data_IF_679113264165
#
_entry.id   IF_679113264165
#
_cell.length_a   1.000
_cell.length_b   1.000
_cell.length_c   1.000
_cell.angle_alpha   90.00
_cell.angle_beta   90.00
_cell.angle_gamma   90.00
#
_symmetry.space_group_name_H-M   'P 1'
#
loop_
_entity.id
_entity.type
_entity.pdbx_description
1 polymer ?
#
# COMPACT_ATOMS: atom_id res chain seq x y z
N UNK A 1 22.33 -32.13 -51.26
CA UNK A 1 21.49 -32.90 -51.92
C UNK A 1 19.93 -33.44 -50.85
N UNK A 2 19.17 -32.83 -50.74
CA UNK A 2 17.87 -32.31 -51.11
C UNK A 2 17.17 -31.56 -50.07
N UNK A 3 16.84 -30.20 -49.85
CA UNK A 3 15.85 -29.24 -49.88
C UNK A 3 15.01 -29.65 -48.68
N UNK A 4 14.36 -28.50 -47.75
CA UNK A 4 13.13 -28.19 -47.35
C UNK A 4 12.06 -28.18 -48.09
N UNK A 5 10.68 -28.27 -48.13
CA UNK A 5 9.93 -27.82 -48.54
C UNK A 5 8.58 -27.76 -47.71
N UNK A 6 8.17 -26.63 -46.71
CA UNK A 6 7.12 -25.58 -47.10
C UNK A 6 5.33 -26.01 -47.07
N UNK A 7 4.93 -24.55 -46.73
CA UNK A 7 3.42 -24.70 -46.12
C UNK A 7 3.18 -24.65 -44.37
N UNK A 8 2.28 -23.70 -44.05
CA UNK A 8 1.57 -23.23 -44.57
C UNK A 8 1.15 -21.60 -43.88
N UNK A 9 0.94 -20.88 -44.48
CA UNK A 9 -0.03 -19.55 -44.24
C UNK A 9 -1.32 -19.60 -43.58
N UNK A 10 -1.88 -19.45 -42.10
CA UNK A 10 -3.56 -19.53 -42.20
C UNK A 10 -3.55 -18.21 -41.43
N UNK A 11 -4.42 -17.17 -41.96
CA UNK A 11 -5.20 -16.29 -41.49
C UNK A 11 -4.82 -14.89 -40.10
N UNK A 12 -4.71 -13.76 -40.69
CA UNK A 12 -5.17 -12.83 -40.26
C UNK A 12 -6.66 -13.24 -40.64
N UNK A 13 -7.96 -12.51 -39.23
CA UNK A 13 -8.94 -11.54 -39.59
C UNK A 13 -9.57 -11.65 -37.97
N UNK A 14 -10.70 -10.96 -37.62
CA UNK A 14 -10.66 -9.80 -36.69
C UNK A 14 -11.45 -10.15 -35.53
N UNK A 15 -11.82 -8.57 -35.28
CA UNK A 15 -13.00 -8.14 -34.12
C UNK A 15 -14.21 -8.52 -33.51
N UNK A 16 -13.68 -8.36 -31.83
CA UNK A 16 -14.51 -8.07 -31.21
C UNK A 16 -14.47 -7.17 -30.39
N UNK A 17 -15.39 -5.85 -30.10
CA UNK A 17 -14.95 -4.42 -29.19
C UNK A 17 -16.24 -5.04 -28.42
N UNK A 18 -15.93 -5.23 -27.03
CA UNK A 18 -16.83 -4.90 -26.12
C UNK A 18 -16.82 -3.48 -25.66
N UNK A 19 -18.34 -2.71 -26.05
CA UNK A 19 -18.08 -1.72 -25.48
C UNK A 19 -17.95 -1.27 -23.95
N UNK A 20 -17.61 -0.21 -23.58
CA UNK A 20 -17.96 0.50 -22.16
C UNK A 20 -19.43 0.64 -22.30
N UNK A 21 -20.04 1.09 -21.14
CA UNK A 21 -21.05 1.54 -20.48
C UNK A 21 -20.32 2.78 -19.67
N UNK A 22 -20.76 3.86 -19.97
CA UNK A 22 -20.61 5.19 -19.02
C UNK A 22 -21.82 5.49 -18.33
N UNK A 23 -21.72 5.17 -16.87
CA UNK A 23 -22.77 5.68 -16.16
C UNK A 23 -22.16 7.02 -15.46
N UNK A 24 -22.94 7.70 -15.62
CA UNK A 24 -22.74 9.94 -14.88
C UNK A 24 -23.41 9.50 -13.76
N UNK A 25 -23.42 9.63 -12.80
CA UNK A 25 -24.47 9.95 -11.91
C UNK A 25 -24.35 10.05 -10.33
N UNK A 26 -23.68 11.35 -10.14
CA UNK A 26 -23.78 12.19 -9.19
C UNK A 26 -23.58 11.88 -7.20
N UNK A 27 -22.87 11.92 -6.72
CA UNK A 27 -23.04 12.56 -5.12
C UNK A 27 -23.39 11.65 -4.12
N UNK A 28 -22.81 11.20 -3.49
CA UNK A 28 -23.21 11.61 -1.84
C UNK A 28 -21.73 11.25 -1.39
N UNK A 29 -21.12 12.06 -0.58
CA UNK A 29 -20.46 11.99 0.77
C UNK A 29 -21.17 11.75 2.01
N UNK A 30 -21.02 10.60 2.27
CA UNK A 30 -20.81 9.95 3.68
C UNK A 30 -20.57 8.30 3.73
N UNK A 31 -19.47 8.08 4.21
CA UNK A 31 -19.38 6.43 5.36
C UNK A 31 -18.01 6.69 5.84
N UNK A 32 -17.61 7.38 6.35
CA UNK A 32 -17.26 7.08 7.72
C UNK A 32 -17.48 5.75 8.91
N UNK A 33 -17.23 5.11 8.85
CA UNK A 33 -17.53 4.11 9.77
C UNK A 33 -17.92 2.83 9.25
N UNK A 34 -16.95 1.82 9.68
CA UNK A 34 -17.44 0.14 10.50
C UNK A 34 -16.81 -0.53 9.69
N UNK A 35 -15.39 -0.74 9.80
CA UNK A 35 -14.54 -2.14 10.00
C UNK A 35 -15.77 -3.06 10.77
N UNK A 36 -16.61 -3.57 10.96
CA UNK A 36 -17.12 -4.35 11.93
C UNK A 36 -16.27 -5.08 12.67
N UNK A 37 -15.80 -4.42 14.21
CA UNK A 37 -14.92 -5.50 15.04
C UNK A 37 -15.81 -6.70 15.39
N UNK A 38 -14.65 -7.45 14.98
CA UNK A 38 -14.92 -9.26 15.13
C UNK A 38 -14.59 -9.05 16.81
N UNK A 39 -14.94 -9.21 17.66
CA UNK A 39 -14.95 -9.35 19.04
C UNK A 39 -14.00 -9.98 19.09
N UNK A 40 -12.82 -9.89 20.36
CA UNK A 40 -11.55 -11.06 21.15
C UNK A 40 -12.28 -11.64 21.78
N UNK A 41 -12.91 -12.57 21.30
CA UNK A 41 -13.05 -14.06 22.42
C UNK A 41 -11.95 -13.93 23.73
N UNK A 42 -13.04 -13.54 24.76
CA UNK A 42 -12.60 -13.23 26.49
C UNK A 42 -11.27 -14.25 26.68
N UNK A 43 -10.44 -13.40 26.85
CA UNK A 43 -8.81 -14.44 27.92
C UNK A 43 -9.21 -13.78 29.15
N UNK A 44 -9.82 -14.46 29.91
CA UNK A 44 -9.85 -14.41 31.24
C UNK A 44 -8.51 -13.36 31.60
N UNK A 45 -8.83 -12.36 32.55
CA UNK A 45 -7.82 -11.82 33.70
C UNK A 45 -8.43 -12.19 35.12
N UNK A 46 -8.06 -13.30 35.43
CA UNK A 46 -7.59 -13.91 36.57
C UNK A 46 -7.00 -13.02 37.49
N UNK A 47 -7.39 -11.63 38.27
CA UNK A 47 -7.43 -11.56 39.16
C UNK A 47 -7.44 -12.41 40.75
N UNK A 48 -6.49 -13.41 41.01
CA UNK A 48 -6.78 -14.54 42.02
C UNK A 48 -5.74 -13.75 42.81
N UNK A 49 -6.61 -12.89 44.27
CA UNK A 49 -5.82 -12.94 45.48
C UNK A 49 -6.23 -13.82 46.64
N UNK A 50 -5.66 -14.83 46.35
CA UNK A 50 -5.49 -16.12 47.29
C UNK A 50 -4.33 -16.48 47.88
N UNK A 51 -3.93 -16.59 49.32
CA UNK A 51 -2.83 -16.85 50.12
C UNK A 51 -2.54 -19.01 49.80
N UNK A 52 -1.82 -19.00 50.25
CA UNK A 52 -1.09 -20.45 51.13
C UNK A 52 -1.79 -21.25 50.34
N UNK A 53 0.05 -21.86 49.38
CA UNK A 53 0.43 -23.32 49.46
C UNK A 53 1.51 -23.33 48.18
N UNK A 54 2.32 -24.11 48.75
CA UNK A 54 3.32 -24.11 47.59
C UNK A 54 3.63 -25.88 47.16
N UNK A 55 4.37 -26.29 46.10
CA UNK A 55 4.60 -27.01 45.59
C UNK A 55 3.64 -28.31 44.57
N UNK A 56 3.76 -28.27 43.53
CA UNK A 56 4.35 -29.40 42.88
C UNK A 56 4.33 -29.63 41.01
N UNK A 57 4.04 -28.33 40.73
CA UNK A 57 4.16 -27.67 38.91
C UNK A 57 5.04 -26.91 38.48
N UNK A 58 6.00 -27.07 37.77
CA UNK A 58 6.63 -26.09 37.16
C UNK A 58 6.20 -24.62 37.06
N UNK A 59 6.12 -23.59 37.67
CA UNK A 59 5.62 -22.21 37.41
C UNK A 59 6.46 -22.04 36.07
N UNK A 60 5.41 -21.28 35.59
CA UNK A 60 5.40 -20.58 34.19
C UNK A 60 6.87 -19.77 34.27
N UNK A 61 7.72 -19.84 34.01
CA UNK A 61 8.80 -18.38 34.07
C UNK A 61 7.81 -17.24 33.48
N UNK A 62 7.63 -16.38 34.61
CA UNK A 62 6.79 -15.20 34.20
C UNK A 62 7.70 -13.78 33.04
N UNK A 63 7.49 -14.26 31.91
CA UNK A 63 8.61 -13.56 30.87
C UNK A 63 7.96 -12.05 31.39
N UNK A 64 10.00 -11.65 30.71
CA UNK A 64 10.41 -9.99 31.30
C UNK A 64 9.10 -9.54 30.34
N UNK A 65 8.79 -7.96 30.65
CA UNK A 65 8.09 -7.12 29.77
C UNK A 65 8.54 -7.15 28.18
N UNK A 66 9.50 -7.15 28.74
CA UNK A 66 10.24 -7.22 27.18
C UNK A 66 10.43 -7.92 25.76
N UNK A 67 10.36 -9.41 27.08
CA UNK A 67 9.80 -10.73 25.63
C UNK A 67 8.46 -10.97 25.67
N UNK A 68 7.78 -10.89 26.82
CA UNK A 68 6.24 -10.49 26.53
C UNK A 68 6.06 -9.57 24.90
N UNK A 69 6.51 -8.53 24.72
CA UNK A 69 7.04 -7.70 23.72
C UNK A 69 7.32 -8.06 22.35
N UNK A 70 8.31 -9.04 22.45
CA UNK A 70 9.25 -9.51 21.57
C UNK A 70 8.03 -10.69 20.80
N UNK A 71 7.39 -11.49 21.92
CA UNK A 71 6.43 -12.32 21.34
C UNK A 71 5.19 -11.28 20.56
N UNK A 72 4.51 -10.72 21.32
CA UNK A 72 3.59 -9.69 20.31
C UNK A 72 3.90 -9.32 19.21
N UNK A 73 5.42 -9.28 18.82
CA UNK A 73 5.99 -8.60 17.23
C UNK A 73 5.87 -9.90 16.37
N UNK A 74 6.59 -11.07 17.26
CA UNK A 74 6.60 -12.25 16.34
C UNK A 74 5.29 -12.71 16.14
N UNK A 75 4.07 -12.23 16.27
CA UNK A 75 2.74 -12.39 15.75
C UNK A 75 2.54 -12.40 14.22
N UNK A 76 2.09 -12.89 13.53
CA UNK A 76 1.68 -13.11 12.33
C UNK A 76 0.87 -11.63 12.23
N UNK A 77 -0.16 -11.40 13.03
CA UNK A 77 -1.32 -10.45 13.13
C UNK A 77 -0.72 -8.90 13.34
N UNK A 78 0.30 -8.85 14.04
CA UNK A 78 1.24 -7.58 14.49
C UNK A 78 1.86 -7.12 13.10
N UNK A 79 2.89 -8.77 12.10
CA UNK A 79 3.70 -8.26 11.40
C UNK A 79 2.61 -7.72 10.13
N UNK A 80 2.17 -8.24 9.93
CA UNK A 80 0.27 -7.72 8.64
C UNK A 80 0.24 -6.88 8.94
N UNK A 81 -0.34 -6.42 10.22
CA UNK A 81 -0.86 -4.67 10.34
C UNK A 81 0.26 -3.68 10.30
N UNK A 82 1.57 -4.29 10.70
CA UNK A 82 2.63 -3.20 10.35
C UNK A 82 2.95 -3.19 9.06
N UNK A 83 2.18 -4.23 8.05
CA UNK A 83 3.47 -4.08 6.88
C UNK A 83 1.93 -3.46 6.25
N UNK A 84 0.84 -3.47 6.86
CA UNK A 84 0.02 -2.51 6.13
C UNK A 84 0.02 -0.86 6.15
N UNK A 85 -0.26 -0.91 7.09
CA UNK A 85 0.30 -0.09 7.75
C UNK A 85 1.03 1.26 6.63
N UNK A 86 2.73 0.39 6.70
CA UNK A 86 3.54 0.67 5.94
C UNK A 86 3.46 0.61 4.13
N UNK A 87 2.75 -0.05 3.54
CA UNK A 87 1.69 0.47 2.05
C UNK A 87 1.16 1.43 2.18
N UNK A 88 0.38 1.71 3.10
CA UNK A 88 -0.83 3.38 3.27
C UNK A 88 -0.05 4.45 3.10
N UNK A 89 1.20 4.34 4.22
CA UNK A 89 2.23 5.38 4.20
C UNK A 89 3.08 5.73 2.83
N UNK A 90 3.41 4.93 2.17
CA UNK A 90 4.05 4.63 0.94
C UNK A 90 3.44 5.08 0.04
N UNK A 91 1.93 4.53 -0.25
CA UNK A 91 0.57 4.83 -0.90
C UNK A 91 0.39 6.79 -0.89
N UNK A 92 0.01 6.90 0.31
CA UNK A 92 0.04 7.90 0.79
C UNK A 92 1.14 9.48 0.10
N UNK A 93 2.46 8.78 0.03
CA UNK A 93 3.80 9.21 -0.86
C UNK A 93 3.72 9.33 -1.86
N UNK A 94 3.51 7.92 -2.43
CA UNK A 94 2.91 8.29 -4.22
C UNK A 94 2.16 8.68 -5.01
N UNK A 95 1.42 9.10 -3.88
CA UNK A 95 -0.37 10.19 -4.51
C UNK A 95 0.55 11.35 -4.58
N UNK A 96 1.16 11.60 -3.35
CA UNK A 96 1.13 13.45 -3.36
C UNK A 96 3.15 13.47 -4.72
N UNK A 97 3.40 12.58 -5.14
CA UNK A 97 4.62 12.78 -6.09
C UNK A 97 4.15 12.56 -7.56
N UNK A 98 2.77 11.86 -7.53
CA UNK A 98 1.67 12.09 -8.36
C UNK A 98 1.33 13.28 -8.46
N UNK A 99 0.65 13.80 -7.56
CA UNK A 99 0.06 15.23 -7.62
C UNK A 99 1.55 16.68 -7.95
N UNK A 100 2.39 16.27 -7.57
CA UNK A 100 3.32 17.10 -7.84
C UNK A 100 3.85 17.06 -9.66
N UNK A 101 3.90 16.03 -10.26
CA UNK A 101 4.49 15.56 -11.30
C UNK A 101 3.51 15.65 -12.20
N UNK A 102 1.75 16.02 -12.00
CA UNK A 102 1.06 16.93 -12.74
C UNK A 102 1.58 18.36 -13.04
N UNK A 103 1.97 18.84 -12.02
CA UNK A 103 2.22 20.57 -11.85
C UNK A 103 3.94 20.57 -12.57
N UNK A 104 4.41 19.97 -13.35
CA UNK A 104 5.72 19.70 -14.28
C UNK A 104 5.53 20.13 -15.67
N UNK A 105 6.12 20.87 -15.97
CA UNK A 105 6.31 20.93 -17.61
C UNK A 105 7.03 19.91 -17.92
N UNK A 106 6.47 19.34 -19.13
CA UNK A 106 7.10 17.98 -19.55
C UNK A 106 6.39 18.06 -21.35
N UNK A 107 7.81 17.79 -22.14
CA UNK A 107 7.61 16.96 -23.34
C UNK A 107 8.03 15.76 -23.94
N UNK A 108 7.10 14.85 -24.65
CA UNK A 108 6.11 14.58 -24.05
C UNK A 108 4.81 14.74 -22.95
N UNK A 109 3.82 15.45 -22.91
CA UNK A 109 3.15 15.19 -21.44
C UNK A 109 2.97 13.97 -20.79
N UNK A 110 3.36 13.30 -20.96
CA UNK A 110 2.97 11.41 -20.64
C UNK A 110 4.71 11.03 -20.31
N UNK A 111 6.10 11.60 -20.36
CA UNK A 111 7.07 11.76 -20.22
C UNK A 111 6.62 11.09 -18.39
N UNK A 112 7.12 9.98 -18.53
CA UNK A 112 7.59 8.58 -17.27
C UNK A 112 8.52 9.85 -16.46
N UNK A 113 8.51 10.11 -14.93
CA UNK A 113 9.56 10.56 -14.43
C UNK A 113 9.68 9.98 -13.33
N UNK A 114 11.31 9.53 -13.03
CA UNK A 114 11.95 8.86 -11.73
C UNK A 114 11.57 9.81 -10.68
N UNK A 115 11.30 9.73 -9.46
CA UNK A 115 11.19 10.34 -8.01
C UNK A 115 12.33 11.82 -8.10
N UNK A 116 13.60 11.37 -8.21
CA UNK A 116 14.39 12.52 -8.36
C UNK A 116 14.56 13.10 -9.61
N UNK A 117 14.22 13.30 -10.71
CA UNK A 117 13.91 13.59 -12.19
C UNK A 117 12.85 15.04 -11.25
N UNK A 118 11.79 14.37 -10.88
CA UNK A 118 10.24 14.99 -10.47
C UNK A 118 11.13 16.00 -9.51
N UNK A 119 11.78 15.80 -7.95
CA UNK A 119 12.58 17.07 -7.41
C UNK A 119 13.23 17.57 -8.30
N UNK A 120 14.23 17.39 -9.37
CA UNK A 120 15.11 18.22 -9.38
C UNK A 120 14.39 19.29 -10.66
N UNK A 121 13.45 18.61 -11.34
CA UNK A 121 12.15 19.89 -12.45
C UNK A 121 11.24 20.17 -11.06
N UNK A 122 10.87 20.07 -10.16
CA UNK A 122 9.79 21.04 -9.57
C UNK A 122 10.65 22.45 -8.88
N UNK A 123 12.49 21.81 -8.42
CA UNK A 123 13.37 23.27 -7.95
C UNK A 123 13.10 24.51 -9.00
N UNK A 124 13.77 23.43 -10.41
CA UNK A 124 13.52 24.39 -11.27
C UNK A 124 12.73 25.35 -12.24
N UNK A 125 11.50 24.52 -11.89
CA UNK A 125 10.50 24.89 -12.18
C UNK A 125 10.08 26.37 -11.52
N UNK A 126 10.05 26.45 -10.49
CA UNK A 126 10.04 27.28 -8.80
C UNK A 126 10.73 28.19 -9.19
N UNK A 127 11.74 27.91 -9.61
CA UNK A 127 13.16 29.16 -9.94
C UNK A 127 12.90 29.89 -10.98
N UNK A 128 12.56 29.04 -11.94
CA UNK A 128 12.32 30.08 -13.36
C UNK A 128 10.83 30.67 -13.33
N UNK A 129 9.77 30.30 -12.66
CA UNK A 129 8.53 31.04 -12.20
C UNK A 129 8.76 32.03 -11.58
N UNK A 130 9.72 31.95 -10.70
CA UNK A 130 9.81 33.47 -9.91
C UNK A 130 11.29 34.71 -10.44
N UNK A 131 12.02 34.17 -11.40
CA UNK A 131 12.75 34.65 -12.28
C UNK A 131 11.28 35.79 -13.46
N UNK A 132 10.14 34.53 -13.90
CA UNK A 132 9.53 35.13 -14.48
C UNK A 132 8.94 36.58 -14.14
N UNK A 133 8.47 36.34 -12.82
CA UNK A 133 7.79 37.13 -11.41
C UNK A 133 8.34 38.61 -11.43
N UNK A 134 10.15 38.38 -11.47
CA UNK A 134 11.18 39.48 -10.72
C UNK A 134 10.94 40.40 -12.27
N UNK A 135 10.61 40.04 -13.33
CA UNK A 135 10.99 40.83 -14.39
C UNK A 135 10.47 41.90 -14.77
#
# INVERSE_FOLDING_TARGET
MMLSPDQAADSDHPSSAHSDPESLGGADAKVLGSVSDLEPVEEAEGDGKGGGRAALYPHPQQLSREEKRRRRRATAKYRSAHATRERIRVEAFNLAFAELRKLLPTLPPDKKLSKIEILRLAICYISYLNHVLDV
#
